data_IF_727701479662
#
_entry.id   IF_727701479662
#
_cell.length_a   1.000
_cell.length_b   1.000
_cell.length_c   1.000
_cell.angle_alpha   90.00
_cell.angle_beta   90.00
_cell.angle_gamma   90.00
#
_symmetry.space_group_name_H-M   'P 1'
#
loop_
_entity.id
_entity.type
_entity.pdbx_description
1 polymer ?
#
# COMPACT_ATOMS: atom_id res chain seq x y z
N UNK A 1 33.23 5.15 -11.61
CA UNK A 1 31.46 6.11 -11.58
C UNK A 1 30.67 4.86 -10.98
N UNK A 2 30.22 5.10 -10.04
CA UNK A 2 29.11 4.26 -9.01
C UNK A 2 27.41 4.95 -9.89
N UNK A 3 26.39 4.29 -11.07
CA UNK A 3 26.24 4.78 -11.24
C UNK A 3 24.72 4.36 -9.90
N UNK A 4 24.56 5.76 -9.28
CA UNK A 4 23.37 5.47 -8.58
C UNK A 4 22.08 5.76 -9.79
N UNK A 5 20.98 4.32 -9.43
CA UNK A 5 20.06 3.67 -10.05
C UNK A 5 18.75 4.65 -9.03
N UNK A 6 18.64 5.84 -9.99
CA UNK A 6 17.51 6.67 -9.07
C UNK A 6 16.33 5.69 -9.44
N UNK A 7 15.73 4.41 -8.53
CA UNK A 7 14.55 3.75 -8.87
C UNK A 7 13.48 4.24 -8.15
N UNK A 8 12.37 4.86 -8.99
CA UNK A 8 11.32 4.88 -8.51
C UNK A 8 10.80 4.25 -7.51
N UNK A 9 10.46 4.49 -6.31
CA UNK A 9 9.88 3.86 -5.28
C UNK A 9 8.94 3.31 -5.18
N UNK A 10 7.77 3.81 -6.21
CA UNK A 10 6.54 3.09 -6.36
C UNK A 10 6.12 3.51 -8.31
N UNK A 11 5.56 2.58 -8.98
CA UNK A 11 5.37 1.95 -10.48
C UNK A 11 3.46 1.87 -9.95
N UNK A 12 3.11 3.19 -11.11
CA UNK A 12 1.66 2.90 -11.45
C UNK A 12 1.73 1.90 -12.31
N UNK A 13 0.96 1.00 -12.47
CA UNK A 13 1.00 0.12 -13.68
C UNK A 13 -0.91 0.79 -14.71
N UNK A 14 -0.32 1.58 -15.60
CA UNK A 14 -1.20 2.34 -15.94
C UNK A 14 -2.05 1.35 -16.89
N UNK A 15 -1.79 0.07 -17.55
CA UNK A 15 -2.55 -0.82 -18.62
C UNK A 15 -3.75 -1.93 -17.40
N UNK A 16 -3.40 -1.07 -16.13
CA UNK A 16 -4.37 -1.94 -15.62
C UNK A 16 -6.43 -1.96 -15.32
N UNK A 17 -6.69 -2.67 -15.89
CA UNK A 17 -8.47 -2.39 -15.80
C UNK A 17 -8.72 -2.12 -14.41
N UNK A 18 -8.20 -2.33 -13.52
CA UNK A 18 -8.63 -2.79 -12.21
C UNK A 18 -8.38 -1.62 -11.78
N UNK A 19 -7.15 -0.59 -11.85
CA UNK A 19 -7.45 0.78 -12.15
C UNK A 19 -7.94 1.71 -12.11
N UNK A 20 -8.37 1.65 -13.49
CA UNK A 20 -9.26 2.31 -14.15
C UNK A 20 -11.13 2.03 -13.77
N UNK A 21 -10.96 1.12 -13.10
CA UNK A 21 -12.54 0.50 -12.58
C UNK A 21 -12.59 1.23 -11.07
N UNK A 22 -11.26 1.12 -10.22
CA UNK A 22 -11.26 1.76 -9.22
C UNK A 22 -11.31 3.40 -9.68
N UNK A 23 -10.57 3.99 -10.29
CA UNK A 23 -10.23 5.65 -10.43
C UNK A 23 -12.15 5.98 -10.68
N UNK A 24 -12.69 5.01 -11.29
CA UNK A 24 -13.93 5.22 -11.50
C UNK A 24 -15.23 5.29 -10.68
N UNK A 25 -15.01 4.19 -9.96
CA UNK A 25 -16.18 3.61 -8.85
C UNK A 25 -16.05 4.16 -7.84
N UNK A 26 -14.58 3.94 -7.13
CA UNK A 26 -13.83 3.58 -5.71
C UNK A 26 -12.90 4.39 -5.42
N UNK A 27 -12.72 5.94 -6.19
CA UNK A 27 -11.97 6.81 -5.56
C UNK A 27 -11.26 6.88 -4.51
N UNK A 28 -12.01 6.65 -2.96
CA UNK A 28 -11.37 6.81 -1.86
C UNK A 28 -10.67 5.60 -1.61
N UNK A 29 -10.89 4.27 -2.20
CA UNK A 29 -10.24 2.87 -2.00
C UNK A 29 -8.79 2.97 -2.72
N UNK A 30 -9.06 3.85 -3.89
CA UNK A 30 -7.48 3.90 -4.74
C UNK A 30 -6.75 4.75 -3.93
N UNK A 31 -7.37 6.16 -3.15
CA UNK A 31 -6.20 6.82 -1.99
C UNK A 31 -5.52 6.09 -1.38
N UNK A 32 -7.03 5.40 -0.30
CA UNK A 32 -6.28 4.59 0.63
C UNK A 32 -4.74 3.77 0.12
N UNK A 33 -4.97 3.05 -1.51
CA UNK A 33 -4.39 2.09 -1.72
C UNK A 33 -3.21 2.78 -2.28
N UNK A 34 -2.99 4.04 -2.53
CA UNK A 34 -1.76 4.61 -2.76
C UNK A 34 -1.28 5.02 -1.67
N UNK A 35 -1.97 5.40 -0.54
CA UNK A 35 -1.52 5.48 0.69
C UNK A 35 -0.39 4.70 1.51
N UNK A 36 -1.32 3.21 1.29
CA UNK A 36 -0.53 1.90 1.85
C UNK A 36 0.93 1.92 0.94
N UNK A 37 0.77 2.00 -0.71
CA UNK A 37 1.98 1.97 -1.43
C UNK A 37 3.06 2.91 -0.72
N UNK A 38 2.71 4.48 -1.05
CA UNK A 38 3.69 5.82 -0.25
C UNK A 38 4.26 4.95 1.22
N UNK A 39 3.18 4.27 2.10
CA UNK A 39 3.66 3.84 3.44
C UNK A 39 4.25 2.87 3.22
N UNK A 40 4.65 1.80 2.47
CA UNK A 40 5.38 0.21 2.19
C UNK A 40 6.35 0.48 2.76
N UNK A 41 7.20 -0.20 3.55
CA UNK A 41 8.42 -0.60 4.34
C UNK A 41 9.33 -1.00 3.23
N UNK A 42 10.30 -0.52 2.87
CA UNK A 42 11.27 -0.90 1.86
C UNK A 42 12.70 -1.44 2.55
N UNK A 43 12.97 -1.83 3.49
CA UNK A 43 14.00 -2.22 4.52
C UNK A 43 13.49 -2.43 6.23
N UNK A 44 14.12 -3.76 6.40
CA UNK A 44 13.74 -4.43 8.01
C UNK A 44 14.67 -3.84 8.86
N UNK A 45 15.13 -2.27 8.83
CA UNK A 45 16.06 -1.53 9.48
C UNK A 45 15.55 -1.23 11.09
N UNK A 46 14.42 -0.91 11.17
CA UNK A 46 13.29 -0.83 12.47
C UNK A 46 13.01 -1.71 13.09
N UNK A 47 13.05 -2.08 14.06
CA UNK A 47 12.32 -3.18 14.69
C UNK A 47 10.94 -2.81 15.49
N UNK A 48 10.27 -2.00 14.52
CA UNK A 48 8.41 -1.83 15.28
C UNK A 48 7.47 -2.67 15.47
N UNK A 49 7.33 -3.88 14.28
CA UNK A 49 6.34 -4.84 14.23
C UNK A 49 5.73 -4.30 13.20
N UNK A 50 6.21 -3.58 12.04
CA UNK A 50 6.22 -3.42 10.78
C UNK A 50 7.08 -4.10 9.70
N UNK A 51 6.63 -4.93 8.90
CA UNK A 51 7.67 -5.84 8.18
C UNK A 51 7.82 -5.14 7.00
N UNK A 52 8.73 -5.57 5.85
CA UNK A 52 8.73 -4.83 4.31
C UNK A 52 7.67 -5.22 3.65
N UNK A 53 7.36 -4.27 3.00
CA UNK A 53 5.97 -3.81 2.17
C UNK A 53 4.66 -3.63 2.98
N UNK A 54 4.61 -3.79 4.24
CA UNK A 54 3.91 -3.35 5.31
C UNK A 54 3.92 -1.66 5.65
N UNK A 55 2.86 -1.15 5.60
CA UNK A 55 2.58 0.01 6.15
C UNK A 55 1.55 0.45 7.08
N UNK A 56 1.42 1.16 8.09
CA UNK A 56 0.74 1.57 9.20
C UNK A 56 -0.27 2.45 9.14
N UNK A 57 -1.49 2.16 8.80
CA UNK A 57 -2.88 2.85 8.63
C UNK A 57 -4.14 2.85 9.81
N UNK A 58 -4.75 3.86 9.51
CA UNK A 58 -5.88 4.28 10.29
C UNK A 58 -5.84 5.37 10.96
N UNK A 59 -5.56 6.33 10.70
CA UNK A 59 -5.20 8.01 10.09
C UNK A 59 -6.40 8.57 9.14
N UNK A 60 -7.56 7.67 8.54
CA UNK A 60 -8.75 7.87 8.10
C UNK A 60 -8.83 9.40 7.53
N UNK A 61 -8.61 10.59 8.99
CA UNK A 61 -8.99 11.79 8.60
C UNK A 61 -8.07 12.68 7.53
N UNK A 62 -6.77 12.07 7.44
CA UNK A 62 -5.88 12.96 6.99
C UNK A 62 -5.50 12.38 5.54
N UNK A 63 -6.31 11.56 4.97
CA UNK A 63 -6.61 11.53 3.37
C UNK A 63 -7.83 11.80 3.16
N UNK A 64 -8.36 12.53 3.86
CA UNK A 64 -9.89 13.25 3.97
C UNK A 64 -11.36 12.33 3.86
N UNK A 65 -11.09 10.85 4.58
CA UNK A 65 -12.13 10.27 4.34
C UNK A 65 -13.04 10.21 6.02
N UNK A 66 -14.14 9.52 5.90
CA UNK A 66 -14.89 9.67 6.93
C UNK A 66 -14.41 7.79 7.77
N UNK A 67 -14.50 7.73 8.93
CA UNK A 67 -14.56 5.78 9.40
C UNK A 67 -15.26 5.31 8.51
N UNK A 68 -16.12 5.56 8.07
CA UNK A 68 -17.01 4.40 7.28
C UNK A 68 -16.65 4.46 6.39
N UNK A 69 -16.33 5.34 5.07
CA UNK A 69 -15.58 5.20 4.14
C UNK A 69 -14.08 4.51 4.03
N UNK A 70 -13.53 4.57 4.88
CA UNK A 70 -12.11 3.89 5.59
C UNK A 70 -12.60 2.20 5.79
N UNK A 71 -13.44 2.11 6.70
CA UNK A 71 -14.17 0.56 6.88
C UNK A 71 -13.99 -0.12 5.56
N UNK A 72 -14.99 0.65 4.63
CA UNK A 72 -15.69 0.07 3.54
C UNK A 72 -14.28 -0.17 2.76
N UNK A 73 -13.88 0.84 2.14
CA UNK A 73 -12.18 0.69 1.56
C UNK A 73 -11.50 -0.39 1.56
N UNK A 74 -11.14 -0.09 3.04
CA UNK A 74 -10.33 -1.37 3.71
C UNK A 74 -10.91 -2.75 3.24
N UNK A 75 -12.40 -3.31 3.56
CA UNK A 75 -13.08 -4.29 3.34
C UNK A 75 -13.12 -4.57 1.62
N UNK A 76 -12.98 -3.64 0.83
CA UNK A 76 -12.97 -3.82 -0.55
C UNK A 76 -11.65 -3.98 -0.99
N UNK A 77 -10.91 -3.13 -0.84
CA UNK A 77 -9.05 -3.64 -1.42
C UNK A 77 -8.89 -5.19 -0.52
N UNK A 78 -9.02 -5.66 0.29
CA UNK A 78 -8.75 -6.72 0.78
C UNK A 78 -9.78 -7.85 0.13
N UNK A 79 -10.80 -7.26 -0.26
CA UNK A 79 -11.60 -8.79 -1.43
C UNK A 79 -11.16 -8.27 -2.46
N UNK A 80 -10.88 -7.32 -3.01
CA UNK A 80 -10.50 -7.41 -4.22
C UNK A 80 -8.86 -8.50 -4.54
N UNK A 81 -8.32 -8.55 -3.61
CA UNK A 81 -6.97 -9.23 -3.71
C UNK A 81 -6.02 -8.39 -3.43
N UNK A 82 -5.95 -7.00 -3.22
CA UNK A 82 -4.67 -6.24 -3.47
C UNK A 82 -4.27 -5.78 -2.16
N UNK A 83 -4.38 -5.99 -0.53
CA UNK A 83 -4.26 -5.94 0.47
C UNK A 83 -4.58 -6.83 1.27
N UNK A 84 -3.57 -7.27 2.17
CA UNK A 84 -3.68 -8.27 3.58
C UNK A 84 -3.99 -7.22 5.04
N UNK A 85 -4.34 -7.69 6.14
CA UNK A 85 -4.45 -6.98 7.17
C UNK A 85 -4.34 -7.27 8.03
N UNK A 86 -3.99 -6.69 8.59
CA UNK A 86 -3.97 -7.12 10.63
C UNK A 86 -3.74 -6.15 11.21
N UNK A 87 -4.59 -6.12 12.76
CA UNK A 87 -4.97 -5.38 13.36
C UNK A 87 -3.83 -5.32 14.21
N UNK A 88 -3.51 -4.36 15.01
CA UNK A 88 -2.84 -4.14 16.26
C UNK A 88 -3.12 -3.56 17.51
N UNK A 89 -2.36 -3.44 18.38
CA UNK A 89 -2.48 -2.24 19.68
C UNK A 89 -2.58 -1.43 19.39
N UNK A 90 -1.79 -0.64 18.40
CA UNK A 90 -1.39 0.89 18.30
C UNK A 90 -2.17 1.07 16.76
N UNK A 91 -2.98 0.16 15.89
CA UNK A 91 -3.64 0.67 14.48
C UNK A 91 -3.81 -1.06 13.49
N UNK A 92 -3.86 -0.59 12.38
CA UNK A 92 -4.03 -1.32 11.41
C UNK A 92 -2.93 -1.12 10.43
N UNK A 93 -2.12 -2.37 10.83
CA UNK A 93 -1.42 -2.78 9.36
C UNK A 93 -1.81 -3.29 8.07
N UNK A 94 -1.55 -2.66 7.21
CA UNK A 94 -1.62 -3.14 5.37
C UNK A 94 -0.59 -3.71 4.90
N UNK A 95 -0.79 -4.52 4.26
CA UNK A 95 0.16 -5.59 3.17
C UNK A 95 -0.01 -5.48 1.80
N UNK A 96 0.88 -4.83 0.77
CA UNK A 96 0.54 -4.84 -0.65
C UNK A 96 0.70 -6.14 -0.94
N UNK A 97 -0.37 -6.91 -1.49
CA UNK A 97 0.00 -8.35 -2.18
C UNK A 97 -0.35 -8.46 -3.41
N UNK A 98 -0.40 -7.12 -4.64
CA UNK A 98 -0.75 -7.74 -5.92
C UNK A 98 0.47 -6.48 -6.14
N UNK A 99 0.78 -6.87 -7.46
CA UNK A 99 1.30 -5.97 -8.36
C UNK A 99 0.61 -4.91 -9.24
N UNK A 100 -1.06 -5.44 -9.51
CA UNK A 100 -1.58 -5.34 -10.65
C UNK A 100 -1.88 -3.72 -10.84
N UNK A 101 -2.20 -2.92 -9.88
CA UNK A 101 -2.46 -1.41 -10.22
C UNK A 101 -0.81 -0.68 -9.06
N UNK A 102 -0.39 -0.99 -7.94
CA UNK A 102 1.47 -0.55 -7.61
C UNK A 102 2.03 -1.47 -7.81
N UNK A 103 3.10 -1.65 -8.03
CA UNK A 103 4.63 -2.19 -8.11
C UNK A 103 5.57 -1.37 -6.70
N UNK A 104 5.34 -1.71 -5.72
CA UNK A 104 6.26 -1.39 -4.74
C UNK A 104 8.31 -1.74 -5.07
N UNK A 105 9.06 -1.14 -5.20
CA UNK A 105 10.41 -1.47 -5.01
C UNK A 105 10.82 -1.70 -3.69
N UNK A 106 10.47 -2.98 -3.31
CA UNK A 106 10.89 -3.48 -2.46
C UNK A 106 12.38 -4.10 -2.29
N UNK A 107 13.22 -3.10 -1.68
CA UNK A 107 14.86 -3.61 -1.57
C UNK A 107 14.56 -5.00 -0.19
N UNK A 108 14.39 -6.18 -1.10
CA UNK A 108 14.81 -7.51 -0.71
C UNK A 108 16.43 -7.52 -0.79
N UNK A 109 16.95 -7.16 0.71
CA UNK A 109 17.91 -8.01 1.03
C UNK A 109 18.52 -9.48 0.58
N UNK A 110 18.95 -9.38 -0.77
CA UNK A 110 19.71 -10.90 -1.27
C UNK A 110 19.93 -11.43 0.08
N UNK A 111 19.39 -12.06 1.00
CA UNK A 111 20.27 -13.06 1.66
C UNK A 111 21.07 -13.85 1.20
N UNK A 112 22.19 -13.40 0.75
CA UNK A 112 23.51 -14.21 0.10
C UNK A 112 24.36 -14.91 1.39
#
# INVERSE_FOLDING_TARGET
MIMVTNRPFIKLNRNSSKLYEMLRKRSTSFSLLTLIALRSRRTNEINDGIEVGEALIGDYKEYGATQQIYRSDKKYLAKIGEITIRSTSKGTIAKLISNEIFNVNLDESTNI
#
